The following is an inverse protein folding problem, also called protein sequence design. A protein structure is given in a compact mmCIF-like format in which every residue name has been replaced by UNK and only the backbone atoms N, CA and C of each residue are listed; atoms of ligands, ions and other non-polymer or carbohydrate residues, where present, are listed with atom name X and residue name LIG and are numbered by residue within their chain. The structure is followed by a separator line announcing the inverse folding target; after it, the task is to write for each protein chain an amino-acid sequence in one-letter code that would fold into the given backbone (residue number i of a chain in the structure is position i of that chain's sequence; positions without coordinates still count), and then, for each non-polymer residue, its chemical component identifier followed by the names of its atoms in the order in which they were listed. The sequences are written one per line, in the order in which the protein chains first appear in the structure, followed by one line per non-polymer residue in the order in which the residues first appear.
data_IF_158507971549
#
_entry.id   IF_158507971549
#
_cell.length_a   1.000
_cell.length_b   1.000
_cell.length_c   1.000
_cell.angle_alpha   90.00
_cell.angle_beta   90.00
_cell.angle_gamma   90.00
#
_symmetry.space_group_name_H-M   'P 1'
#
loop_
_entity.id
_entity.type
_entity.pdbx_description
1 polymer ?
#
# COMPACT_ATOMS: atom_id res chain seq x y z
N UNK A 1 36.49 17.83 -22.72
CA UNK A 1 34.47 17.58 -23.44
C UNK A 1 33.77 16.43 -22.44
N UNK A 2 32.94 16.99 -21.34
CA UNK A 2 32.26 16.55 -20.49
C UNK A 2 31.87 17.69 -19.58
N UNK A 3 30.92 18.74 -20.27
CA UNK A 3 30.33 19.89 -20.13
C UNK A 3 29.25 19.86 -20.25
N UNK A 4 28.69 19.39 -21.95
CA UNK A 4 27.10 19.35 -22.19
C UNK A 4 26.43 18.52 -21.56
N UNK A 5 26.20 17.61 -21.44
CA UNK A 5 25.52 16.19 -20.72
C UNK A 5 24.99 16.65 -19.55
N UNK A 6 25.71 17.17 -18.73
CA UNK A 6 25.45 17.67 -17.01
C UNK A 6 24.48 18.38 -16.80
N UNK A 7 24.55 19.68 -18.29
CA UNK A 7 23.54 20.49 -18.33
C UNK A 7 21.85 20.44 -18.68
N UNK A 8 22.19 19.33 -19.57
CA UNK A 8 21.04 18.77 -19.87
C UNK A 8 19.54 17.92 -18.65
N UNK A 9 20.42 17.35 -17.53
CA UNK A 9 19.85 16.93 -16.95
C UNK A 9 19.37 18.01 -15.12
N UNK A 10 20.25 18.71 -15.45
CA UNK A 10 19.93 19.97 -14.40
C UNK A 10 18.43 20.66 -14.94
N UNK A 11 18.69 21.22 -16.35
CA UNK A 11 17.37 21.72 -16.92
C UNK A 11 15.90 20.79 -16.93
N UNK A 12 16.25 19.37 -17.55
CA UNK A 12 15.24 18.24 -17.33
C UNK A 12 14.58 18.51 -15.83
N UNK A 13 15.34 17.93 -14.63
CA UNK A 13 15.13 18.34 -13.64
C UNK A 13 14.46 19.83 -12.88
N UNK A 14 14.45 20.80 -13.22
CA UNK A 14 14.14 22.13 -13.39
C UNK A 14 12.89 22.35 -13.76
N UNK A 15 12.50 21.82 -15.18
CA UNK A 15 11.36 21.65 -15.73
C UNK A 15 10.88 20.87 -15.30
N UNK A 16 10.79 19.69 -15.16
CA UNK A 16 9.99 18.91 -14.22
C UNK A 16 9.66 19.10 -12.70
N UNK A 17 10.34 19.71 -11.98
CA UNK A 17 9.90 20.59 -10.82
C UNK A 17 9.20 21.61 -11.01
N UNK A 18 9.48 22.81 -11.86
CA UNK A 18 8.74 23.75 -12.47
C UNK A 18 7.39 23.58 -12.88
N UNK A 19 6.82 22.62 -13.30
CA UNK A 19 5.85 21.91 -13.90
C UNK A 19 5.23 21.22 -12.71
N UNK A 20 5.46 20.52 -12.37
CA UNK A 20 5.14 19.83 -10.62
C UNK A 20 4.26 20.86 -9.80
N UNK A 21 5.23 22.09 -9.87
CA UNK A 21 4.29 23.31 -8.67
C UNK A 21 3.45 23.95 -9.38
N UNK A 22 3.08 23.84 -10.43
CA UNK A 22 1.75 24.43 -11.24
C UNK A 22 0.62 23.71 -10.14
N UNK A 23 -0.08 24.63 -9.67
CA UNK A 23 -1.64 24.06 -8.51
C UNK A 23 -2.48 23.41 -10.16
N UNK A 24 -2.57 22.44 -10.27
CA UNK A 24 -3.48 21.51 -10.73
C UNK A 24 -4.97 22.40 -10.45
N UNK A 25 -5.29 23.18 -11.43
CA UNK A 25 -7.00 23.59 -10.87
C UNK A 25 -7.80 23.45 -11.58
N UNK A 26 -7.95 21.59 -11.28
CA UNK A 26 -9.07 20.52 -11.63
C UNK A 26 -9.63 20.24 -10.41
N UNK A 27 -9.16 20.59 -9.30
CA UNK A 27 -9.70 19.92 -7.82
C UNK A 27 -10.47 20.92 -7.19
N UNK A 28 -11.39 20.87 -7.68
CA UNK A 28 -12.17 21.79 -6.20
C UNK A 28 -12.76 21.57 -5.20
N UNK A 29 -11.61 21.38 -4.46
CA UNK A 29 -11.44 20.73 -2.88
C UNK A 29 -12.84 21.07 -2.04
N UNK A 30 -13.57 19.96 -1.68
CA UNK A 30 -14.75 19.88 -0.86
C UNK A 30 -13.63 19.49 0.07
N UNK A 31 -13.70 20.85 1.24
CA UNK A 31 -12.39 21.18 2.13
C UNK A 31 -12.91 20.06 2.90
N UNK A 32 -14.41 19.68 3.11
CA UNK A 32 -15.26 18.56 3.80
C UNK A 32 -14.46 17.56 3.84
N UNK A 33 -14.57 16.69 2.57
CA UNK A 33 -14.25 15.23 2.24
C UNK A 33 -12.52 15.02 2.61
N UNK A 34 -11.67 15.91 2.03
CA UNK A 34 -10.52 15.89 3.09
C UNK A 34 -10.46 16.24 4.53
N UNK A 35 -10.50 17.07 4.82
CA UNK A 35 -11.23 16.94 6.29
C UNK A 35 -11.42 15.60 6.90
N UNK A 36 -12.21 15.22 6.45
CA UNK A 36 -12.77 13.63 6.91
C UNK A 36 -12.00 12.61 6.59
N UNK A 37 -11.80 12.63 5.58
CA UNK A 37 -10.43 11.78 5.33
C UNK A 37 -8.88 11.69 6.01
N UNK A 38 -8.09 13.16 6.29
CA UNK A 38 -7.54 13.59 7.28
C UNK A 38 -7.92 12.88 8.64
N UNK A 39 -9.10 13.16 8.90
CA UNK A 39 -9.17 12.59 10.55
C UNK A 39 -9.07 11.52 10.79
N UNK A 40 -10.24 10.35 10.01
CA UNK A 40 -10.01 8.98 9.76
C UNK A 40 -8.38 8.61 10.03
N UNK A 41 -7.96 8.86 9.35
CA UNK A 41 -6.28 8.68 9.25
C UNK A 41 -5.80 8.73 10.32
N UNK A 42 -5.78 9.68 11.23
CA UNK A 42 -5.61 9.86 12.25
C UNK A 42 -6.02 8.63 13.27
N UNK A 43 -7.12 8.83 13.39
CA UNK A 43 -8.13 7.80 14.20
C UNK A 43 -7.48 6.38 14.00
N UNK A 44 -7.13 5.71 12.60
CA UNK A 44 -6.39 4.58 12.06
C UNK A 44 -5.32 4.60 12.47
N UNK A 45 -4.30 5.51 12.45
CA UNK A 45 -3.14 5.41 12.81
C UNK A 45 -2.69 5.34 13.99
N UNK A 46 -3.57 6.04 14.98
CA UNK A 46 -4.06 5.90 16.82
C UNK A 46 -4.43 4.83 16.94
N UNK A 47 -5.10 4.04 16.27
CA UNK A 47 -6.01 2.63 16.57
C UNK A 47 -4.46 1.87 16.71
N UNK A 48 -4.18 1.62 15.16
CA UNK A 48 -2.89 0.82 14.92
C UNK A 48 -1.71 0.88 16.24
N UNK A 49 -1.23 2.27 16.16
CA UNK A 49 0.10 2.70 17.51
C UNK A 49 -0.41 1.52 18.57
N UNK A 50 -1.68 2.33 19.02
CA UNK A 50 -2.16 1.46 20.38
C UNK A 50 -2.14 -0.12 20.56
N UNK A 51 -2.54 -0.39 19.28
CA UNK A 51 -2.86 -2.27 18.79
C UNK A 51 -1.56 -2.94 18.71
N UNK A 52 -0.15 -2.18 18.33
CA UNK A 52 1.29 -3.00 18.49
C UNK A 52 1.71 -2.78 19.77
N UNK A 53 1.60 -1.82 20.51
CA UNK A 53 1.92 -1.41 21.93
C UNK A 53 1.01 -2.52 22.77
N UNK A 54 -0.07 -2.66 22.36
CA UNK A 54 -0.45 -3.90 23.16
C UNK A 54 -0.06 -5.21 23.00
N UNK A 55 0.76 -5.21 21.83
CA UNK A 55 1.03 -6.91 21.58
C UNK A 55 1.86 -6.96 22.90
N UNK A 56 2.97 -6.33 22.91
CA UNK A 56 4.20 -6.36 23.98
C UNK A 56 3.84 -6.69 25.22
N UNK A 57 2.23 -6.25 25.68
CA UNK A 57 1.78 -6.63 26.51
C UNK A 57 1.40 -7.95 26.85
N UNK A 58 1.92 -9.06 28.01
CA UNK A 58 1.98 -10.71 27.82
C UNK A 58 0.53 -10.70 28.51
N UNK A 59 -0.48 -9.73 29.13
CA UNK A 59 -1.76 -9.43 29.62
C UNK A 59 -2.84 -9.36 28.70
N UNK A 60 -1.93 -8.75 27.88
CA UNK A 60 -3.36 -8.38 26.47
C UNK A 60 -3.00 -9.03 25.28
N UNK A 61 -2.40 -9.78 25.28
CA UNK A 61 -2.29 -10.87 24.17
C UNK A 61 -3.09 -11.55 23.76
N UNK A 62 -4.14 -11.42 22.92
CA UNK A 62 -5.75 -12.53 22.42
C UNK A 62 -4.57 -12.98 21.71
N UNK A 63 -4.59 -14.71 21.88
CA UNK A 63 -3.97 -15.60 21.49
C UNK A 63 -4.56 -16.05 20.29
N UNK A 64 -3.61 -14.97 19.05
CA UNK A 64 -4.15 -15.48 17.90
C UNK A 64 -3.99 -16.62 17.49
N UNK A 65 -4.72 -17.32 16.59
CA UNK A 65 -3.81 -18.68 16.11
C UNK A 65 -3.08 -18.74 14.50
N UNK A 66 -2.69 -19.66 14.41
CA UNK A 66 -1.72 -19.25 13.10
C UNK A 66 -2.77 -19.43 12.09
N UNK A 67 -2.38 -18.50 11.26
CA UNK A 67 -3.12 -18.40 9.98
C UNK A 67 -3.94 -19.68 8.83
N UNK A 68 -2.92 -20.48 9.55
CA UNK A 68 -3.69 -22.34 8.68
C UNK A 68 -2.90 -21.58 7.66
N UNK A 69 -1.72 -21.12 7.34
CA UNK A 69 -1.05 -20.74 5.54
C UNK A 69 -0.27 -21.76 5.44
N UNK A 70 0.03 -22.42 4.29
CA UNK A 70 0.58 -23.99 3.72
C UNK A 70 1.68 -22.73 3.14
N UNK A 71 2.89 -23.09 3.58
CA UNK A 71 4.14 -22.19 2.63
C UNK A 71 4.31 -22.20 1.73
N UNK A 72 4.17 -23.68 0.75
CA UNK A 72 4.33 -23.62 -0.30
C UNK A 72 3.35 -23.21 -1.36
N UNK A 73 2.09 -23.14 -0.96
CA UNK A 73 0.79 -22.67 -1.51
C UNK A 73 1.20 -21.04 -1.35
N UNK A 74 1.96 -20.31 -0.46
CA UNK A 74 1.89 -18.62 -0.50
C UNK A 74 3.30 -18.47 -1.25
N UNK A 75 4.26 -19.29 -1.31
CA UNK A 75 5.16 -19.39 -2.47
C UNK A 75 4.92 -19.32 -3.72
N UNK A 76 4.07 -20.17 -3.91
CA UNK A 76 3.74 -20.28 -5.27
C UNK A 76 2.20 -19.19 -5.95
N UNK A 77 1.76 -18.64 -4.60
CA UNK A 77 1.15 -17.88 -4.93
C UNK A 77 1.86 -16.20 -5.22
N UNK A 78 3.12 -16.24 -4.60
CA UNK A 78 4.00 -15.18 -4.79
C UNK A 78 4.69 -15.03 -6.37
N UNK A 79 4.98 -16.34 -6.71
CA UNK A 79 5.15 -16.64 -8.09
C UNK A 79 4.09 -16.06 -9.03
N UNK A 80 2.74 -16.68 -8.94
CA UNK A 80 1.85 -16.12 -10.18
C UNK A 80 1.77 -14.66 -10.19
N UNK A 81 1.47 -14.47 -8.78
CA UNK A 81 0.96 -12.85 -8.54
C UNK A 81 1.92 -12.05 -9.06
N UNK A 82 3.08 -12.24 -8.71
CA UNK A 82 4.30 -11.23 -9.47
C UNK A 82 4.26 -11.63 -11.28
N UNK A 83 4.09 -12.95 -12.03
CA UNK A 83 3.55 -12.91 -13.26
C UNK A 83 2.34 -11.63 -13.50
N UNK A 84 1.24 -12.21 -12.94
CA UNK A 84 0.29 -11.48 -13.05
C UNK A 84 0.39 -9.94 -13.14
N UNK A 85 1.62 -9.60 -12.27
CA UNK A 85 1.48 -8.06 -12.25
C UNK A 85 2.01 -7.68 -13.23
N UNK A 86 2.92 -7.99 -13.75
CA UNK A 86 4.03 -8.07 -14.88
C UNK A 86 2.96 -7.71 -15.76
N UNK A 87 2.54 -9.06 -16.14
CA UNK A 87 1.63 -8.84 -17.58
C UNK A 87 0.31 -7.85 -17.42
N UNK A 88 -0.37 -7.34 -16.41
CA UNK A 88 -1.36 -6.40 -16.09
C UNK A 88 -0.71 -4.92 -16.43
N UNK A 89 0.71 -4.87 -16.16
CA UNK A 89 1.44 -3.82 -16.10
C UNK A 89 1.69 -3.25 -17.64
N UNK A 90 2.60 -4.27 -17.86
CA UNK A 90 2.38 -4.61 -19.58
C UNK A 90 1.41 -4.48 -20.95
N UNK A 91 0.70 -4.86 -20.50
CA UNK A 91 -0.51 -4.40 -20.65
C UNK A 91 -1.34 -3.13 -21.26
N UNK A 92 -0.75 -2.18 -20.27
CA UNK A 92 -0.87 -0.70 -20.78
C UNK A 92 0.08 -0.28 -22.02
N UNK A 93 1.04 -0.63 -22.53
CA UNK A 93 1.98 -0.19 -22.99
C UNK A 93 1.58 -0.51 -24.29
N UNK A 94 0.13 -1.11 -24.98
CA UNK A 94 0.15 -1.27 -25.76
C UNK A 94 -1.01 0.13 -26.21
N UNK A 95 -1.34 1.04 -25.49
CA UNK A 95 -1.83 2.16 -25.45
C UNK A 95 -0.74 3.58 -25.92
N UNK A 96 -1.41 3.91 -26.98
CA UNK A 96 -0.74 5.09 -27.96
C UNK A 96 -0.75 6.81 -26.99
N UNK A 97 -1.93 6.61 -26.76
CA UNK A 97 -2.74 8.07 -25.99
C UNK A 97 -2.27 7.95 -24.75
N UNK A 98 -1.42 9.10 -24.43
CA UNK A 98 -0.96 9.26 -23.13
C UNK A 98 -2.28 9.47 -22.15
N UNK A 99 -3.09 10.13 -22.39
CA UNK A 99 -4.12 10.42 -20.78
C UNK A 99 -4.73 8.94 -20.69
N UNK A 100 -5.03 8.01 -21.59
CA UNK A 100 -5.56 6.70 -21.61
C UNK A 100 -4.35 6.08 -21.15
N UNK A 101 -2.89 5.62 -21.67
CA UNK A 101 -1.96 5.52 -20.86
C UNK A 101 -1.79 5.31 -19.53
N UNK A 102 -2.13 6.59 -18.99
CA UNK A 102 -1.45 7.01 -17.44
C UNK A 102 -3.23 6.93 -16.83
N UNK A 103 -4.44 6.73 -17.72
CA UNK A 103 -5.40 6.16 -16.52
C UNK A 103 -5.49 4.28 -16.53
N UNK A 104 -4.94 3.81 -17.67
CA UNK A 104 -4.78 2.07 -17.53
C UNK A 104 -3.76 2.07 -16.31
N UNK A 105 -2.21 2.24 -16.32
CA UNK A 105 -1.50 2.70 -15.38
C UNK A 105 -2.06 2.59 -13.60
N UNK A 106 -2.65 3.82 -13.94
CA UNK A 106 -3.65 4.33 -12.33
C UNK A 106 -4.05 2.84 -12.16
N UNK A 107 -5.01 2.59 -12.68
CA UNK A 107 -6.08 1.68 -12.32
C UNK A 107 -5.18 0.26 -12.08
N UNK A 108 -4.57 -0.10 -13.48
CA UNK A 108 -3.83 -1.28 -12.81
C UNK A 108 -2.85 -1.54 -11.89
N UNK A 109 -2.24 -0.22 -11.51
CA UNK A 109 -1.28 -0.59 -10.21
C UNK A 109 -1.71 0.16 -9.31
N UNK A 110 -3.04 0.00 -8.81
CA UNK A 110 -4.06 0.10 -8.21
C UNK A 110 -4.24 -1.45 -7.08
N UNK A 111 -5.09 -1.89 -8.33
CA UNK A 111 -5.26 -3.60 -8.17
C UNK A 111 -4.14 -4.23 -7.97
N UNK A 112 -3.05 -3.97 -8.34
CA UNK A 112 -1.98 -4.80 -8.25
C UNK A 112 -1.34 -4.64 -6.99
N UNK A 113 -1.14 -3.07 -6.32
CA UNK A 113 -0.91 -2.87 -4.95
C UNK A 113 -1.77 -3.35 -4.19
N UNK A 114 -2.73 -3.72 -4.17
CA UNK A 114 -3.64 -4.71 -3.28
C UNK A 114 -3.08 -5.95 -3.19
N UNK A 115 -3.14 -6.43 -4.20
CA UNK A 115 -3.06 -8.28 -4.43
C UNK A 115 -0.85 -8.11 -4.09
N UNK A 116 -0.28 -6.80 -4.14
CA UNK A 116 0.83 -7.32 -3.21
C UNK A 116 1.43 -7.17 -1.57
N UNK A 117 -0.11 -6.35 -1.26
CA UNK A 117 -0.19 -6.20 0.30
C UNK A 117 -0.53 -7.39 0.53
N UNK A 118 -1.47 -8.35 0.32
CA UNK A 118 -2.29 -9.20 0.77
C UNK A 118 -0.83 -10.55 0.70
N UNK A 119 -0.27 -10.79 0.07
CA UNK A 119 0.14 -11.52 -0.84
C UNK A 119 1.98 -11.76 0.70
N UNK A 120 2.09 -9.75 0.96
CA UNK A 120 3.11 -10.03 1.94
C UNK A 120 2.69 -10.19 2.92
N UNK A 121 1.80 -10.03 3.54
CA UNK A 121 0.84 -10.33 5.14
C UNK A 121 0.99 -12.03 4.96
N UNK A 122 0.41 -12.66 3.76
CA UNK A 122 0.99 -14.37 4.14
C UNK A 122 2.09 -14.21 4.00
N UNK A 123 2.72 -13.84 3.14
CA UNK A 123 4.35 -14.38 3.19
C UNK A 123 5.20 -14.14 4.73
N UNK A 124 4.91 -12.71 5.47
CA UNK A 124 5.67 -12.75 6.70
C UNK A 124 4.86 -13.35 7.78
N UNK A 125 3.01 -14.13 7.66
CA UNK A 125 2.92 -14.55 8.52
C UNK A 125 3.34 -16.47 8.65
N UNK A 126 3.81 -16.44 7.15
CA UNK A 126 4.32 -17.95 6.98
C UNK A 126 5.95 -17.96 7.65
N UNK A 127 6.68 -16.77 7.01
CA UNK A 127 8.04 -16.33 7.80
C UNK A 127 7.64 -16.54 9.45
N UNK A 128 6.85 -16.08 10.34
CA UNK A 128 6.96 -15.81 11.18
C UNK A 128 7.03 -17.38 11.76
N UNK A 129 5.70 -18.51 11.08
CA UNK A 129 5.61 -19.49 11.57
C UNK A 129 7.10 -20.53 11.12
N UNK A 130 7.61 -20.63 9.98
CA UNK A 130 8.53 -21.40 9.94
C UNK A 130 9.96 -20.59 10.72
N UNK A 131 9.74 -20.16 11.00
CA UNK A 131 11.35 -19.01 11.82
C UNK A 131 11.52 -19.77 12.98
N UNK A 132 12.55 -20.67 12.92
CA UNK A 132 13.20 -21.44 14.19
C UNK A 132 13.91 -20.43 15.24
N UNK A 133 14.00 -19.15 14.66
CA UNK A 133 14.94 -18.48 15.62
C UNK A 133 13.89 -17.70 16.72
N UNK A 134 12.58 -17.76 16.49
CA UNK A 134 11.70 -17.74 17.09
C UNK A 134 10.96 -18.56 17.99
N UNK A 135 10.85 -18.76 19.44
CA UNK A 135 10.44 -19.04 20.24
C UNK A 135 8.53 -18.94 20.04
N UNK A 136 7.43 -19.72 20.54
CA UNK A 136 6.55 -19.57 20.90
C UNK A 136 5.97 -17.94 20.79
N UNK A 137 6.27 -17.46 22.33
CA UNK A 137 5.87 -16.33 22.61
C UNK A 137 6.50 -14.97 21.83
N UNK A 138 7.55 -15.45 21.26
CA UNK A 138 7.68 -14.38 20.19
C UNK A 138 7.30 -14.63 19.13
N UNK A 139 6.61 -15.47 18.64
CA UNK A 139 6.08 -15.97 17.32
C UNK A 139 4.61 -14.91 17.90
N UNK A 140 4.32 -15.34 18.94
CA UNK A 140 2.83 -14.66 19.16
C UNK A 140 2.52 -13.23 19.42
N UNK A 141 3.82 -12.37 19.76
CA UNK A 141 3.81 -10.96 19.58
C UNK A 141 3.33 -10.63 17.75
N UNK A 142 4.76 -11.40 17.53
CA UNK A 142 4.79 -11.13 15.80
C UNK A 142 3.29 -11.85 15.04
N UNK A 143 2.67 -12.62 15.53
CA UNK A 143 1.37 -12.36 14.87
C UNK A 143 0.56 -11.69 15.76
N UNK A 144 0.41 -11.02 16.29
CA UNK A 144 0.24 -10.26 16.93
C UNK A 144 -0.23 -8.68 16.54
N UNK A 145 1.10 -8.45 16.32
CA UNK A 145 1.82 -7.19 15.28
C UNK A 145 1.26 -7.43 13.64
N UNK A 146 1.63 -8.45 13.28
CA UNK A 146 0.89 -8.52 11.64
C UNK A 146 -0.37 -8.67 11.49
N UNK A 147 -1.08 -8.85 12.82
CA UNK A 147 -3.05 -8.71 12.38
C UNK A 147 -3.22 -7.34 12.56
N UNK A 148 -2.07 -6.61 13.80
CA UNK A 148 -2.89 -5.10 13.50
C UNK A 148 -2.59 -4.50 12.58
N UNK A 149 -1.01 -4.44 11.59
CA UNK A 149 -1.24 -4.43 10.25
C UNK A 149 -1.41 -4.23 9.46
N UNK A 150 -2.15 -6.13 9.36
CA UNK A 150 -3.47 -6.20 8.31
C UNK A 150 -4.68 -5.24 8.42
N UNK A 151 -4.77 -5.52 9.24
CA UNK A 151 -6.35 -4.50 10.02
C UNK A 151 -5.99 -2.65 9.22
N UNK A 152 -5.04 -2.41 9.88
CA UNK A 152 -4.01 -1.01 9.46
C UNK A 152 -4.31 -0.71 7.97
N UNK A 153 -3.92 -1.71 6.79
CA UNK A 153 -3.74 -1.33 5.77
C UNK A 153 -5.13 -1.38 5.13
N UNK A 154 -6.01 -2.38 5.62
CA UNK A 154 -7.54 -2.65 5.42
C UNK A 154 -8.47 -1.35 5.59
N UNK A 155 -8.11 -0.33 6.95
CA UNK A 155 -8.46 0.78 7.52
C UNK A 155 -8.02 1.81 6.37
N UNK A 156 -7.39 1.65 6.05
CA UNK A 156 -6.41 3.06 5.28
C UNK A 156 -7.07 2.78 3.58
N UNK A 157 -7.02 1.71 3.32
CA UNK A 157 -7.70 1.53 1.86
C UNK A 157 -9.14 1.62 2.13
N UNK A 158 -9.69 1.48 3.06
CA UNK A 158 -11.34 1.59 2.79
C UNK A 158 -11.87 3.62 3.40
N UNK A 159 -10.68 4.06 4.01
CA UNK A 159 -10.74 5.49 4.10
C UNK A 159 -10.77 5.96 2.58
N UNK A 160 -9.15 5.63 2.07
CA UNK A 160 -9.34 6.32 0.88
C UNK A 160 -10.08 5.64 -0.31
N UNK A 161 -10.90 4.96 -0.24
CA UNK A 161 -11.82 4.43 -1.25
C UNK A 161 -12.94 5.46 -1.14
N UNK A 162 -13.77 5.52 -0.14
CA UNK A 162 -14.21 6.49 0.75
C UNK A 162 -13.86 7.77 0.77
N UNK A 163 -12.90 8.33 0.39
CA UNK A 163 -12.23 10.01 0.11
C UNK A 163 -12.96 9.96 -0.91
N UNK A 164 -12.35 8.87 -1.67
CA UNK A 164 -12.65 8.69 -3.36
C UNK A 164 -13.98 9.20 -4.18
N UNK A 165 -14.74 8.43 -3.19
CA UNK A 165 -16.29 8.23 -3.58
C UNK A 165 -16.99 9.85 -2.77
N UNK A 166 -16.29 10.50 -1.99
CA UNK A 166 -16.87 11.66 -1.60
C UNK A 166 -16.63 12.57 -2.41
N UNK A 167 -15.53 12.70 -3.25
CA UNK A 167 -14.86 13.51 -4.19
C UNK A 167 -15.71 13.18 -5.63
N UNK A 168 -15.94 12.53 -5.72
CA UNK A 168 -16.74 11.75 -7.39
C UNK A 168 -18.27 11.90 -6.83
N UNK A 169 -18.84 12.03 -5.97
CA UNK A 169 -20.30 12.08 -5.45
C UNK A 169 -20.87 13.12 -6.13
N UNK A 170 -21.97 13.94 -6.65
CA UNK A 170 -22.62 14.96 -7.33
C UNK A 170 -23.16 15.36 -6.23
N UNK A 171 -23.20 16.81 -5.80
CA UNK A 171 -24.29 17.51 -5.01
C UNK A 171 -25.60 17.82 -5.59
#
# INVERSE_FOLDING_TARGET
MKSSQTICFYFLCILIYSNALKPYKGFSEQPSCLKEYLLQLIKINGIYAYSVEACDDKDNINRRPPLGLDPEFELDQLKITSQETCLDLSACNLITDNHDFFQCHSKTAATNTHKFIIMHLNASSVAIELSEEHDEEKKEILRCQLSAKRKYIFDIYTAYTEHLKCLNSPK
#
